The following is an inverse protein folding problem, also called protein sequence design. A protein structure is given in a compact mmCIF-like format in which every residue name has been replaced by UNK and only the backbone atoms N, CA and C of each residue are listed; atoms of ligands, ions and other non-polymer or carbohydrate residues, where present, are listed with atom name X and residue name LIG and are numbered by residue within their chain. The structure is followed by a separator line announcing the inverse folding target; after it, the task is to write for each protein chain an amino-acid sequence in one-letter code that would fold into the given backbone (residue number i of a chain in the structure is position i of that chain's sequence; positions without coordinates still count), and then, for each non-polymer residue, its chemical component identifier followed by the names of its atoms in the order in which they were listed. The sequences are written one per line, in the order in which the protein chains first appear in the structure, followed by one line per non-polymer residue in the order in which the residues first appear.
data_IF_100089295874
#
_entry.id   IF_100089295874
#
_cell.length_a   1.000
_cell.length_b   1.000
_cell.length_c   1.000
_cell.angle_alpha   90.00
_cell.angle_beta   90.00
_cell.angle_gamma   90.00
#
_symmetry.space_group_name_H-M   'P 1'
#
loop_
_entity.id
_entity.type
_entity.pdbx_description
1 polymer ?
#
# COMPACT_ATOMS: atom_id res chain seq x y z
N UNK A 1 -7.95 6.64 1.05
CA UNK A 1 -7.54 5.49 -0.02
C UNK A 1 -7.11 4.12 0.88
N UNK A 2 -7.50 3.33 0.71
CA UNK A 2 -7.38 1.98 1.66
C UNK A 2 -6.78 1.35 0.77
N UNK A 3 -5.79 -0.10 1.16
CA UNK A 3 -4.84 -0.92 -0.30
C UNK A 3 -4.63 -1.74 1.09
N UNK A 4 -4.31 -3.20 -0.01
CA UNK A 4 -3.98 -5.02 0.53
C UNK A 4 -2.77 -4.80 -0.04
N UNK A 5 -1.49 -5.53 0.94
CA UNK A 5 -0.37 -5.67 -0.10
C UNK A 5 -0.21 -7.46 0.28
N UNK A 6 -0.32 -7.96 -0.56
CA UNK A 6 -0.09 -9.66 -0.59
C UNK A 6 1.78 -10.00 -0.74
N UNK A 7 1.85 -11.12 0.10
CA UNK A 7 3.27 -11.18 0.80
C UNK A 7 3.46 -12.91 0.13
N UNK A 8 4.46 -13.55 0.14
CA UNK A 8 4.96 -14.86 -0.30
C UNK A 8 5.02 -15.70 0.94
N UNK A 9 5.82 -15.03 2.29
CA UNK A 9 6.48 -15.19 3.10
C UNK A 9 4.94 -15.61 4.21
N UNK A 10 4.84 -16.75 4.28
CA UNK A 10 3.90 -18.08 5.51
C UNK A 10 2.12 -17.45 5.05
N UNK A 11 1.48 -18.53 5.18
CA UNK A 11 0.09 -18.70 5.10
C UNK A 11 -0.64 -17.34 4.58
N UNK A 12 -0.54 -17.00 3.19
CA UNK A 12 -1.62 -16.58 2.82
C UNK A 12 -1.94 -14.95 3.11
N UNK A 13 -1.64 -14.66 4.39
CA UNK A 13 -2.23 -13.32 5.10
C UNK A 13 -2.27 -12.07 4.11
N UNK A 14 -2.87 -11.52 3.49
CA UNK A 14 -2.56 -10.55 3.14
C UNK A 14 -3.06 -9.07 3.88
N UNK A 15 -2.42 -7.79 3.97
CA UNK A 15 -2.18 -7.27 4.95
C UNK A 15 -2.51 -6.02 4.60
N UNK A 16 -3.99 -5.51 5.44
CA UNK A 16 -4.80 -4.36 4.80
C UNK A 16 -4.32 -3.26 6.06
N UNK A 17 -4.45 -2.00 5.15
CA UNK A 17 -3.94 -0.77 5.26
C UNK A 17 -4.88 0.38 5.04
N UNK A 18 -5.40 1.22 6.01
CA UNK A 18 -6.22 1.90 6.14
C UNK A 18 -6.41 3.20 5.46
N UNK A 19 -6.64 3.82 4.98
CA UNK A 19 -7.30 5.41 4.03
C UNK A 19 -6.29 6.52 4.23
N UNK A 20 -5.58 6.36 6.09
CA UNK A 20 -4.69 7.46 6.60
C UNK A 20 -3.44 7.13 5.95
N UNK A 21 -3.07 5.21 5.52
CA UNK A 21 -1.52 4.65 5.13
C UNK A 21 -1.76 5.16 3.74
N UNK A 22 0.09 5.00 3.52
CA UNK A 22 0.89 5.44 2.11
C UNK A 22 1.22 4.52 2.00
N UNK A 23 1.40 4.44 0.62
CA UNK A 23 2.97 3.29 0.07
C UNK A 23 3.57 4.10 -1.13
N UNK A 24 4.79 3.44 -1.75
CA UNK A 24 5.49 4.12 -2.84
C UNK A 24 6.48 3.07 -2.96
N UNK A 25 7.00 3.43 -4.40
CA UNK A 25 8.64 2.29 -4.36
C UNK A 25 9.64 3.36 -4.87
N UNK A 26 10.65 2.62 -3.84
CA UNK A 26 11.95 3.34 -3.91
C UNK A 26 13.10 2.20 -4.59
N UNK A 27 13.61 1.87 -5.27
CA UNK A 27 14.48 1.24 -6.05
C UNK A 27 13.73 -0.25 -6.39
N UNK A 28 13.09 -0.34 -6.84
CA UNK A 28 12.21 -1.63 -7.06
C UNK A 28 11.56 -2.34 -5.34
N UNK A 29 11.90 -1.25 -4.32
CA UNK A 29 11.26 -1.82 -3.05
C UNK A 29 9.75 -1.10 -2.71
N UNK A 30 9.09 -1.91 -2.22
CA UNK A 30 7.54 -1.60 -2.05
C UNK A 30 7.69 -1.09 -0.14
N UNK A 31 7.67 0.40 -0.24
CA UNK A 31 7.36 1.21 0.84
C UNK A 31 6.35 1.18 1.41
N UNK A 32 5.78 0.99 2.45
CA UNK A 32 4.53 1.10 3.38
C UNK A 32 4.28 2.20 4.28
N UNK A 33 4.32 3.39 4.69
CA UNK A 33 4.06 4.08 5.59
C UNK A 33 2.95 3.78 6.46
N UNK A 34 2.58 2.82 7.26
CA UNK A 34 1.37 2.94 8.27
C UNK A 34 1.55 3.63 9.80
N UNK A 35 0.05 4.02 9.96
CA UNK A 35 0.02 4.77 11.12
C UNK A 35 -0.14 3.60 12.57
N UNK A 36 -0.26 2.52 11.97
CA UNK A 36 -0.53 0.87 13.26
C UNK A 36 0.80 0.46 13.20
N UNK A 37 1.60 0.00 12.12
CA UNK A 37 2.32 -0.65 11.34
C UNK A 37 4.00 -0.46 11.49
N UNK A 38 4.06 1.30 11.58
CA UNK A 38 5.02 1.88 11.47
C UNK A 38 5.47 1.55 9.40
N UNK A 39 6.71 1.98 8.91
CA UNK A 39 7.07 1.98 7.99
C UNK A 39 7.64 0.55 7.94
N UNK A 40 7.33 0.16 7.14
CA UNK A 40 7.77 -1.53 6.50
C UNK A 40 8.52 -1.39 4.77
N UNK A 41 9.02 -2.19 4.45
CA UNK A 41 9.70 -2.65 3.57
C UNK A 41 9.95 -3.94 2.90
N UNK A 42 9.09 -4.37 1.63
CA UNK A 42 9.17 -4.98 1.07
C UNK A 42 10.00 -5.36 -0.06
N UNK A 43 10.93 -5.93 -0.05
CA UNK A 43 11.78 -6.22 -0.91
C UNK A 43 11.36 -7.01 -2.22
N UNK A 44 12.01 -6.66 -3.16
CA UNK A 44 11.55 -7.06 -4.37
C UNK A 44 11.38 -9.26 -4.38
N UNK A 45 10.07 -9.30 -4.54
CA UNK A 45 10.02 -10.88 -4.78
C UNK A 45 9.48 -11.37 -3.08
N UNK A 46 9.40 -10.02 -2.35
CA UNK A 46 8.70 -10.60 -1.13
C UNK A 46 7.57 -10.24 -0.91
N UNK A 47 7.04 -9.23 -2.23
CA UNK A 47 5.64 -8.51 -2.23
C UNK A 47 5.21 -9.40 -3.57
N UNK A 48 3.79 -9.28 -3.90
CA UNK A 48 3.45 -10.14 -4.46
C UNK A 48 2.50 -9.38 -5.72
N UNK A 49 1.13 -8.31 -4.66
CA UNK A 49 0.36 -7.83 -5.45
C UNK A 49 -0.06 -6.97 -4.66
N UNK A 50 -0.75 -5.47 -5.11
CA UNK A 50 -0.99 -4.52 -4.47
C UNK A 50 -2.21 -4.25 -4.90
N UNK A 51 -3.13 -4.38 -4.01
CA UNK A 51 -5.18 -4.16 -4.77
C UNK A 51 -4.96 -2.38 -3.75
N UNK A 52 -5.30 -1.50 -4.97
CA UNK A 52 -5.77 -0.13 -4.67
C UNK A 52 -7.88 0.13 -3.81
N UNK A 53 -7.70 -0.16 -3.39
CA UNK A 53 -9.56 0.51 -2.83
C UNK A 53 -9.50 2.06 -3.15
N UNK A 54 -9.88 2.96 -4.24
CA UNK A 54 -10.38 4.16 -3.95
C UNK A 54 -11.58 4.27 -3.95
N UNK A 55 -11.61 4.98 -2.73
CA UNK A 55 -13.43 5.27 -2.10
C UNK A 55 -14.18 6.13 -3.41
N UNK A 56 -15.28 5.47 -3.74
CA UNK A 56 -16.16 6.01 -5.05
C UNK A 56 -16.38 7.68 -4.03
N UNK A 57 -15.77 8.87 -4.12
CA UNK A 57 -16.40 9.89 -2.88
C UNK A 57 -15.17 10.68 -2.79
N UNK A 58 -13.95 10.54 -3.24
CA UNK A 58 -12.72 11.53 -2.44
C UNK A 58 -12.71 12.10 -4.00
N UNK A 59 -13.19 13.09 -4.10
CA UNK A 59 -13.19 13.86 -4.87
C UNK A 59 -11.25 14.44 -5.33
N UNK A 60 -11.45 14.06 -6.41
CA UNK A 60 -10.22 14.28 -6.87
C UNK A 60 -9.71 15.54 -6.97
N UNK A 61 -9.17 16.13 -5.83
CA UNK A 61 -8.63 17.61 -6.60
C UNK A 61 -7.79 17.92 -7.74
N UNK A 62 -8.51 18.36 -8.45
CA UNK A 62 -8.29 18.95 -9.78
C UNK A 62 -6.99 19.05 -9.87
N UNK A 63 -6.32 18.97 -11.18
CA UNK A 63 -4.41 19.30 -11.13
C UNK A 63 -4.29 20.59 -11.14
N UNK A 64 -3.06 21.92 -10.90
CA UNK A 64 -3.39 22.82 -10.65
C UNK A 64 -3.57 23.06 -12.36
N UNK A 65 -4.50 24.85 -12.47
CA UNK A 65 -4.21 25.30 -13.72
C UNK A 65 -2.72 25.48 -14.21
#
# INVERSE_FOLDING_TARGET
MAFTVYTRDTEQRALEYGDEDRFWFHGGVLVVDSTSHGVRYYAPGHWHELHVQSHPGELRPAPPT
#
